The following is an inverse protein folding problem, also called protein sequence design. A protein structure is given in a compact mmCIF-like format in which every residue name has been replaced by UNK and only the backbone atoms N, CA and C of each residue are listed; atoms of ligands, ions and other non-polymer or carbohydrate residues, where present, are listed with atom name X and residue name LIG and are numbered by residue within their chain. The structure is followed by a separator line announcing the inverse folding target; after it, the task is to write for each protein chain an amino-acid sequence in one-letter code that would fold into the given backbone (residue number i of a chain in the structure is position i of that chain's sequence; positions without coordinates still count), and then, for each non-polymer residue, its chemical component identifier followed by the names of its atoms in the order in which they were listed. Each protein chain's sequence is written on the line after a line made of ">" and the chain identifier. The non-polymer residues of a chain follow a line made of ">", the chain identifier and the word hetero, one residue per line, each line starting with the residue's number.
data_IF_137215200115
#
_entry.id   IF_137215200115
#
_cell.length_a   1.000
_cell.length_b   1.000
_cell.length_c   1.000
_cell.angle_alpha   90.00
_cell.angle_beta   90.00
_cell.angle_gamma   90.00
#
_symmetry.space_group_name_H-M   'P 1'
#
loop_
_entity.id
_entity.type
_entity.pdbx_description
1 polymer ?
#
# COMPACT_ATOMS: atom_id res chain seq x y z
N UNK A 1 9.29 0.31 17.78
CA UNK A 1 10.60 0.40 16.79
C UNK A 1 10.55 2.29 17.28
N UNK A 2 11.72 2.29 17.76
CA UNK A 2 12.35 3.62 17.90
C UNK A 2 13.89 3.39 17.45
N UNK A 3 14.38 4.70 16.71
CA UNK A 3 15.83 5.31 16.30
C UNK A 3 16.79 4.17 16.85
N UNK A 4 17.20 3.72 15.72
CA UNK A 4 18.64 2.74 16.35
C UNK A 4 19.77 3.10 17.16
N UNK A 5 20.05 2.20 18.34
CA UNK A 5 20.99 2.75 18.99
C UNK A 5 22.18 4.03 18.77
N UNK A 6 22.18 4.14 17.36
CA UNK A 6 22.92 4.79 16.58
C UNK A 6 22.38 6.14 16.04
N UNK A 7 21.43 6.42 16.26
CA UNK A 7 20.39 7.89 16.16
C UNK A 7 20.30 8.13 14.95
N UNK A 8 20.34 6.30 14.08
CA UNK A 8 19.92 6.18 12.61
C UNK A 8 18.57 6.30 12.40
N UNK A 9 18.41 6.76 11.48
CA UNK A 9 16.61 6.47 10.92
C UNK A 9 16.78 4.84 10.34
N UNK A 10 15.59 4.36 10.90
CA UNK A 10 15.19 2.77 10.14
C UNK A 10 13.86 2.00 10.50
N UNK A 11 13.12 1.47 9.45
CA UNK A 11 13.62 1.16 8.17
C UNK A 11 13.40 2.59 6.86
N UNK A 12 14.52 2.68 6.12
CA UNK A 12 14.22 3.62 4.66
C UNK A 12 12.88 3.40 4.07
N UNK A 13 12.24 1.82 4.10
CA UNK A 13 10.60 1.99 3.31
C UNK A 13 10.38 0.60 3.38
N UNK A 14 9.46 0.45 3.41
CA UNK A 14 8.47 -1.23 3.63
C UNK A 14 8.04 -1.80 3.01
N UNK A 15 8.19 -3.15 2.58
CA UNK A 15 7.15 -3.62 2.12
C UNK A 15 6.78 -4.54 2.45
N UNK A 16 5.75 -6.15 1.79
CA UNK A 16 4.77 -6.57 2.41
C UNK A 16 5.61 -7.89 2.35
N UNK A 17 6.38 -8.45 3.88
CA UNK A 17 6.57 -9.53 4.60
C UNK A 17 6.19 -10.73 4.15
N UNK A 18 4.56 -10.89 4.04
CA UNK A 18 3.47 -12.04 4.39
C UNK A 18 3.31 -12.34 2.81
N UNK A 19 3.87 -13.83 2.56
CA UNK A 19 3.63 -14.40 1.19
C UNK A 19 2.70 -15.89 1.09
N UNK A 20 2.49 -15.73 0.29
CA UNK A 20 1.66 -17.48 0.00
C UNK A 20 2.64 -18.67 -0.47
N UNK A 21 3.34 -19.21 0.02
CA UNK A 21 4.33 -20.52 -0.26
C UNK A 21 3.54 -21.51 -0.55
N UNK A 22 3.86 -22.54 -1.87
CA UNK A 22 3.76 -24.14 -1.69
C UNK A 22 4.13 -24.71 -0.76
N UNK A 23 3.76 -25.27 -0.32
CA UNK A 23 3.72 -26.39 0.66
C UNK A 23 4.56 -27.85 0.06
N UNK A 24 5.69 -28.33 0.27
CA UNK A 24 5.86 -29.80 0.03
C UNK A 24 4.76 -30.78 -0.71
N UNK A 25 3.60 -31.05 0.15
CA UNK A 25 2.40 -31.50 0.05
C UNK A 25 1.62 -31.13 -1.10
N UNK A 26 1.64 -30.06 -1.90
CA UNK A 26 0.89 -29.52 -2.89
C UNK A 26 -0.41 -28.58 -2.67
N UNK A 27 -0.32 -28.02 -0.72
CA UNK A 27 -1.16 -26.80 -0.73
C UNK A 27 -0.28 -25.61 -0.53
N UNK A 28 -1.44 -24.79 -0.18
CA UNK A 28 -0.49 -23.21 0.31
C UNK A 28 -0.60 -22.68 1.58
N UNK A 29 0.86 -22.34 2.04
CA UNK A 29 1.08 -21.94 3.54
C UNK A 29 1.42 -20.66 3.68
N UNK A 30 0.64 -19.58 4.41
CA UNK A 30 1.42 -18.18 4.79
C UNK A 30 2.64 -18.31 5.72
N UNK A 31 3.30 -17.50 5.15
CA UNK A 31 4.43 -17.54 6.00
C UNK A 31 4.96 -16.02 6.08
N UNK A 32 5.35 -15.19 6.84
CA UNK A 32 5.34 -13.97 7.89
C UNK A 32 6.88 -13.83 7.94
N UNK A 33 7.51 -12.89 7.22
CA UNK A 33 9.24 -12.29 7.86
C UNK A 33 9.22 -11.01 6.76
N UNK A 34 9.97 -10.48 7.25
CA UNK A 34 10.80 -9.33 6.80
C UNK A 34 11.60 -9.50 5.56
N UNK A 35 12.98 -10.82 5.67
CA UNK A 35 13.14 -11.07 5.08
C UNK A 35 12.53 -11.30 3.36
N UNK A 36 11.16 -11.77 3.20
CA UNK A 36 10.31 -11.32 1.81
C UNK A 36 10.32 -10.14 1.58
N UNK A 37 10.33 -9.30 2.39
CA UNK A 37 10.01 -7.66 1.69
C UNK A 37 11.07 -7.32 1.53
N UNK A 38 12.54 -7.93 1.59
CA UNK A 38 13.86 -7.66 0.99
C UNK A 38 14.11 -7.54 -0.66
N UNK A 39 13.25 -9.28 -1.26
CA UNK A 39 13.86 -9.23 -2.48
C UNK A 39 13.14 -8.80 -3.26
N UNK A 40 11.41 -8.22 -2.77
CA UNK A 40 10.44 -7.25 -3.62
C UNK A 40 10.92 -5.85 -4.03
N UNK A 41 11.62 -5.25 -2.82
CA UNK A 41 12.02 -4.01 -3.23
C UNK A 41 13.53 -4.09 -3.75
N UNK A 42 14.17 -5.00 -3.50
CA UNK A 42 15.44 -5.03 -4.86
C UNK A 42 14.55 -5.82 -6.21
N UNK A 43 13.92 -6.21 -6.56
CA UNK A 43 13.09 -6.32 -7.80
C UNK A 43 12.77 -5.09 -8.46
N UNK A 44 12.02 -4.33 -7.16
CA UNK A 44 11.41 -3.19 -7.73
C UNK A 44 12.45 -2.17 -8.21
N UNK A 45 13.50 -2.20 -7.63
CA UNK A 45 14.81 -1.51 -7.48
C UNK A 45 15.75 -1.94 -9.37
N UNK A 46 15.90 -3.15 -9.32
CA UNK A 46 16.23 -3.58 -10.60
C UNK A 46 15.46 -3.05 -11.47
N UNK A 47 13.78 -3.41 -11.75
CA UNK A 47 12.93 -2.66 -13.00
C UNK A 47 13.16 -1.51 -13.27
N UNK A 48 13.51 -0.89 -11.59
CA UNK A 48 13.64 0.91 -12.94
C UNK A 48 14.94 1.08 -12.83
N UNK A 49 15.86 0.44 -12.53
CA UNK A 49 16.89 0.49 -12.88
C UNK A 49 17.20 0.07 -14.71
N UNK A 50 16.21 -0.77 -14.97
CA UNK A 50 16.44 -1.12 -16.42
C UNK A 50 15.64 0.06 -17.36
N UNK A 51 14.69 0.58 -16.47
CA UNK A 51 13.31 1.36 -17.29
C UNK A 51 14.41 2.82 -17.75
N UNK A 52 15.40 3.05 -16.46
CA UNK A 52 15.99 4.29 -15.96
C UNK A 52 17.51 3.91 -17.51
N UNK A 53 17.27 2.49 -18.34
CA UNK A 53 18.56 3.04 -19.07
C UNK A 53 19.73 2.21 -18.70
N UNK A 54 19.68 1.69 -17.64
CA UNK A 54 21.27 1.67 -16.62
C UNK A 54 22.03 2.91 -16.23
N UNK A 55 21.26 4.20 -16.47
CA UNK A 55 21.73 5.22 -16.29
C UNK A 55 21.98 5.84 -15.07
N UNK A 56 21.58 5.05 -13.80
CA UNK A 56 21.24 5.79 -12.69
C UNK A 56 22.23 4.98 -11.94
N UNK A 57 23.45 5.94 -11.22
CA UNK A 57 23.85 4.88 -9.86
C UNK A 57 23.53 4.40 -8.87
N UNK A 58 23.68 3.24 -7.97
CA UNK A 58 23.29 2.64 -6.76
C UNK A 58 22.64 3.82 -5.67
N UNK A 59 23.02 4.84 -5.96
CA UNK A 59 22.80 6.13 -4.78
C UNK A 59 21.18 6.64 -5.16
N UNK A 60 21.65 7.07 -6.52
CA UNK A 60 20.37 7.32 -7.40
C UNK A 60 19.12 6.65 -7.42
N UNK A 61 19.11 5.49 -7.62
CA UNK A 61 18.27 4.35 -7.55
C UNK A 61 17.61 4.32 -6.16
N UNK A 62 18.58 4.37 -4.93
CA UNK A 62 17.77 4.17 -3.72
C UNK A 62 17.18 5.31 -3.21
N UNK A 63 18.26 6.78 -4.00
CA UNK A 63 16.72 7.76 -3.67
C UNK A 63 15.68 8.15 -4.09
N UNK A 64 15.30 7.64 -5.60
CA UNK A 64 14.23 7.26 -6.63
C UNK A 64 13.22 6.10 -5.53
N UNK A 65 13.62 4.85 -5.09
CA UNK A 65 12.37 4.32 -4.38
C UNK A 65 12.40 4.37 -2.71
N UNK A 66 13.39 5.96 -2.27
CA UNK A 66 12.92 6.37 -1.07
C UNK A 66 11.67 7.56 -1.63
N UNK A 67 12.07 8.25 -2.22
CA UNK A 67 10.81 9.10 -2.97
C UNK A 67 9.80 8.90 -3.84
N UNK A 68 9.71 7.10 -4.08
CA UNK A 68 8.47 6.39 -4.70
C UNK A 68 7.59 6.27 -3.30
N UNK A 69 8.25 6.45 -2.43
CA UNK A 69 7.84 5.76 -1.18
C UNK A 69 6.46 6.45 -0.72
N UNK A 70 4.98 5.73 -0.24
CA UNK A 70 3.70 6.18 -0.33
C UNK A 70 3.43 7.78 0.59
N UNK A 71 4.90 7.28 1.81
CA UNK A 71 4.42 8.49 2.91
C UNK A 71 5.33 9.67 2.67
N UNK A 72 6.29 9.35 1.32
CA UNK A 72 7.62 10.49 1.22
C UNK A 72 6.52 12.13 0.92
N UNK A 73 6.50 13.12 1.23
CA UNK A 73 7.96 13.76 1.94
C UNK A 73 8.04 12.99 3.19
N UNK A 74 6.97 12.61 4.17
CA UNK A 74 7.10 12.34 5.55
C UNK A 74 7.76 11.03 5.75
N UNK A 75 8.30 11.17 7.04
CA UNK A 75 8.99 9.89 7.41
C UNK A 75 8.83 9.11 8.47
N UNK A 76 7.84 8.33 8.44
CA UNK A 76 7.20 7.77 9.59
C UNK A 76 8.89 6.27 10.64
N UNK A 77 8.31 6.55 11.94
CA UNK A 77 9.34 5.70 12.70
C UNK A 77 9.18 4.11 12.24
N UNK A 78 8.15 3.87 12.17
CA UNK A 78 7.61 2.42 12.06
C UNK A 78 7.92 1.96 10.59
N UNK A 79 7.94 2.50 9.60
CA UNK A 79 7.47 2.27 7.90
C UNK A 79 8.50 2.86 6.85
N UNK A 80 9.61 3.81 7.74
CA UNK A 80 10.29 5.03 6.95
C UNK A 80 9.25 5.50 5.58
N UNK A 81 9.96 5.81 4.71
CA UNK A 81 9.01 6.45 3.81
C UNK A 81 7.34 5.71 3.44
N UNK A 82 7.12 4.43 4.07
CA UNK A 82 6.06 3.48 3.80
C UNK A 82 6.52 2.45 2.68
N UNK A 83 5.38 2.16 1.56
CA UNK A 83 5.74 1.46 0.91
C UNK A 83 6.52 1.88 -0.42
N UNK A 84 6.88 1.84 -1.46
CA UNK A 84 7.43 2.11 -2.43
C UNK A 84 7.04 1.61 -3.78
N UNK A 85 5.65 2.20 -4.50
CA UNK A 85 5.08 1.94 -5.83
C UNK A 85 5.36 2.29 -6.82
N UNK A 86 4.95 1.24 -7.79
CA UNK A 86 5.86 1.04 -9.33
C UNK A 86 5.67 2.21 -9.78
N UNK A 87 4.18 2.57 -10.16
CA UNK A 87 3.24 3.82 -10.40
C UNK A 87 4.60 5.12 -10.43
N UNK A 88 4.41 5.31 -8.83
CA UNK A 88 5.33 6.55 -9.12
C UNK A 88 6.77 6.39 -8.72
N UNK A 89 7.01 5.24 -8.82
CA UNK A 89 8.94 5.20 -9.32
C UNK A 89 8.95 5.70 -10.38
N UNK A 90 7.84 4.93 -11.51
CA UNK A 90 8.48 4.67 -13.27
C UNK A 90 7.70 6.28 -12.95
N UNK A 91 7.07 7.03 -13.00
CA UNK A 91 7.01 8.43 -13.21
C UNK A 91 7.69 9.50 -12.29
N UNK A 92 9.01 9.03 -11.73
CA UNK A 92 10.06 9.76 -10.90
C UNK A 92 10.97 9.16 -11.77
N UNK A 93 11.23 8.47 -12.71
CA UNK A 93 12.00 8.35 -13.81
C UNK A 93 12.38 9.12 -14.82
N UNK A 94 10.90 9.53 -15.06
CA UNK A 94 10.52 10.70 -16.27
C UNK A 94 10.56 12.01 -15.19
N UNK A 95 10.25 12.34 -14.35
CA UNK A 95 10.54 13.93 -13.93
C UNK A 95 9.55 13.98 -12.61
N UNK A 96 9.72 15.57 -11.52
CA UNK A 96 9.04 15.78 -10.44
C UNK A 96 7.80 15.13 -10.62
N UNK A 97 7.21 14.12 -9.25
CA UNK A 97 5.88 13.94 -9.51
C UNK A 97 5.11 15.56 -9.47
N UNK A 98 3.83 14.58 -9.45
CA UNK A 98 2.85 16.45 -9.73
C UNK A 98 2.53 16.77 -8.17
N UNK A 99 2.96 17.60 -7.51
CA UNK A 99 2.45 18.28 -5.99
C UNK A 99 0.78 18.15 -6.12
N UNK A 100 0.79 17.31 -4.59
CA UNK A 100 -0.69 17.16 -3.94
C UNK A 100 -1.01 18.33 -3.61
N UNK A 101 -2.52 18.09 -3.67
CA UNK A 101 -3.41 19.38 -3.24
C UNK A 101 -3.13 19.18 -1.67
N UNK A 102 -3.15 19.87 -0.97
CA UNK A 102 -3.64 20.28 0.51
C UNK A 102 -4.65 19.62 1.31
N UNK A 103 -4.36 18.42 2.17
CA UNK A 103 -5.44 17.61 2.67
C UNK A 103 -5.99 17.94 3.64
N UNK A 104 -5.21 18.76 4.19
CA UNK A 104 -6.07 19.45 5.64
C UNK A 104 -5.55 21.36 6.04
N UNK A 105 -6.08 21.43 6.83
CA UNK A 105 -5.44 23.08 7.86
C UNK A 105 -5.11 22.62 8.81
N UNK A 106 -4.21 23.39 9.29
CA UNK A 106 -3.68 23.93 10.53
C UNK A 106 -4.72 24.95 11.19
N UNK A 107 -5.69 24.64 12.10
CA UNK A 107 -6.20 25.51 12.90
C UNK A 107 -6.12 25.84 14.24
N UNK A 108 -5.54 27.07 13.71
CA UNK A 108 -4.59 27.67 15.01
C UNK A 108 -5.60 28.26 16.47
N UNK A 109 -5.88 27.95 17.49
CA UNK A 109 -7.07 28.23 18.75
C UNK A 109 -5.92 29.34 19.94
N UNK A 110 -6.37 29.96 20.63
CA UNK A 110 -5.57 30.84 21.77
C UNK A 110 -4.56 29.20 22.61
N UNK A 111 -4.89 28.50 22.69
CA UNK A 111 -4.59 27.51 23.60
C UNK A 111 -3.86 25.93 22.80
N UNK A 112 -4.82 25.55 21.40
CA UNK A 112 -4.09 24.87 20.74
C UNK A 112 -4.30 24.90 19.52
N UNK A 113 -3.76 24.36 19.15
CA UNK A 113 -3.61 23.54 16.98
C UNK A 113 -3.93 22.69 16.44
N UNK A 114 -4.96 22.82 16.14
CA UNK A 114 -6.28 21.48 15.60
C UNK A 114 -5.59 21.14 14.08
N UNK A 115 -5.70 19.90 13.66
CA UNK A 115 -5.63 19.61 12.35
C UNK A 115 -7.14 19.17 12.21
N UNK A 116 -7.46 20.05 10.77
CA UNK A 116 -8.98 19.66 10.28
C UNK A 116 -8.83 19.09 9.09
N UNK A 117 -9.10 18.10 8.66
CA UNK A 117 -9.45 17.72 7.23
C UNK A 117 -10.50 18.36 6.01
N UNK A 118 -9.85 18.35 4.96
CA UNK A 118 -10.32 19.07 4.40
C UNK A 118 -11.75 18.40 3.33
N UNK A 119 -12.99 18.42 3.48
CA UNK A 119 -14.05 17.80 2.76
C UNK A 119 -13.36 16.98 1.63
N UNK A 120 -12.93 17.52 0.61
CA UNK A 120 -12.23 16.86 -0.67
C UNK A 120 -11.60 15.98 -0.36
N UNK A 121 -10.91 15.84 0.52
CA UNK A 121 -9.51 14.62 1.26
C UNK A 121 -10.22 13.50 1.78
N UNK A 122 -11.62 14.05 2.49
CA UNK A 122 -12.46 12.60 3.26
C UNK A 122 -13.34 12.09 2.23
N UNK A 123 -13.88 12.36 1.42
CA UNK A 123 -14.83 11.81 -0.13
C UNK A 123 -14.01 10.47 0.14
N UNK A 124 -14.27 9.54 -0.16
CA UNK A 124 -13.75 8.63 -0.91
C UNK A 124 -14.09 8.64 -2.02
N UNK A 125 -12.65 8.70 -2.51
CA UNK A 125 -12.41 8.17 -4.00
C UNK A 125 -13.17 7.59 -4.80
N UNK A 126 -14.16 7.72 -5.73
CA UNK A 126 -15.14 6.17 -5.77
C UNK A 126 -14.14 5.85 -7.05
N UNK A 127 -13.47 4.90 -7.04
CA UNK A 127 -12.89 4.16 -8.05
C UNK A 127 -14.14 3.09 -8.44
N UNK A 128 -14.46 3.47 -10.09
CA UNK A 128 -15.41 2.78 -10.50
C UNK A 128 -15.30 1.29 -10.46
N UNK A 129 -16.53 0.88 -9.78
CA UNK A 129 -16.42 -0.89 -9.56
C UNK A 129 -16.64 -1.25 -10.87
N UNK A 130 -15.90 -2.28 -11.39
CA UNK A 130 -15.48 -2.90 -12.73
C UNK A 130 -17.38 -3.68 -12.64
N UNK A 131 -18.20 -2.86 -13.05
CA UNK A 131 -19.24 -3.21 -13.41
C UNK A 131 -19.57 -4.57 -14.24
N UNK A 132 -19.41 -5.73 -13.39
CA UNK A 132 -19.54 -7.11 -14.08
C UNK A 132 -21.11 -7.04 -14.55
N UNK A 133 -21.60 -6.32 -15.52
CA UNK A 133 -22.31 -6.67 -16.84
C UNK A 133 -22.81 -8.12 -16.97
N UNK A 134 -23.12 -8.94 -16.61
CA UNK A 134 -23.53 -10.71 -16.80
C UNK A 134 -25.04 -10.03 -17.68
N UNK A 135 -24.41 -9.72 -18.80
CA UNK A 135 -25.55 -9.92 -20.14
C UNK A 135 -25.54 -11.52 -20.60
N UNK A 136 -26.61 -12.50 -20.04
CA UNK A 136 -27.12 -13.36 -20.29
C UNK A 136 -28.87 -13.71 -20.05
N UNK A 137 -28.97 -13.31 -18.61
CA UNK A 137 -29.90 -13.56 -17.62
C UNK A 137 -31.28 -12.64 -18.80
N UNK A 138 -31.53 -12.72 -19.76
CA UNK A 138 -32.74 -12.06 -20.59
C UNK A 138 -33.17 -12.86 -21.52
N UNK A 139 -33.73 -14.67 -20.76
CA UNK A 139 -34.14 -15.37 -21.80
C UNK A 139 -35.37 -15.89 -21.01
N UNK A 140 -36.81 -16.07 -21.45
CA UNK A 140 -37.94 -15.99 -20.30
C UNK A 140 -38.16 -17.50 -21.75
N UNK A 141 -38.66 -18.43 -20.26
CA UNK A 141 -38.62 -19.77 -20.65
C UNK A 141 -38.12 -21.09 -20.38
N UNK A 142 -38.15 -21.84 -19.43
CA UNK A 142 -39.33 -22.67 -19.09
C UNK A 142 -39.42 -24.00 -17.75
N UNK A 143 -40.12 -23.98 -16.77
CA UNK A 143 -40.47 -25.11 -16.24
C UNK A 143 -40.02 -26.45 -16.46
N UNK A 144 -38.82 -27.07 -15.99
CA UNK A 144 -38.88 -27.97 -15.80
C UNK A 144 -37.72 -28.71 -14.78
N UNK A 145 -38.69 -28.68 -12.97
CA UNK A 145 -37.97 -29.53 -12.05
C UNK A 145 -38.48 -30.89 -11.23
N UNK A 146 -39.55 -30.98 -12.20
CA UNK A 146 -40.38 -31.90 -11.94
C UNK A 146 -40.14 -33.53 -12.90
N UNK A 147 -38.59 -33.51 -13.60
CA UNK A 147 -37.92 -34.97 -14.26
C UNK A 147 -36.88 -35.96 -13.19
N UNK A 148 -37.70 -36.82 -13.02
CA UNK A 148 -36.63 -37.60 -11.94
C UNK A 148 -34.90 -38.41 -12.94
N UNK A 149 -34.21 -37.72 -12.18
CA UNK A 149 -32.22 -38.10 -12.59
C UNK A 149 -32.51 -39.87 -13.19
N UNK A 150 -32.20 -39.07 -14.87
CA UNK A 150 -31.33 -40.44 -15.56
C UNK A 150 -30.27 -40.79 -14.70
N UNK A 151 -30.12 -42.02 -15.08
CA UNK A 151 -28.78 -42.68 -14.28
C UNK A 151 -27.68 -42.70 -14.90
N UNK A 152 -26.79 -42.39 -13.42
CA UNK A 152 -25.45 -42.29 -13.93
C UNK A 152 -24.37 -42.97 -14.40
N UNK A 153 -23.50 -42.75 -15.72
CA UNK A 153 -22.48 -43.39 -16.56
C UNK A 153 -21.85 -43.73 -15.78
N UNK A 154 -21.31 -45.12 -15.74
CA UNK A 154 -20.37 -45.67 -14.72
C UNK A 154 -19.12 -45.32 -14.60
N UNK A 155 -18.33 -45.42 -13.15
CA UNK A 155 -16.89 -44.50 -12.66
C UNK A 155 -15.75 -44.92 -13.75
N UNK A 156 -15.44 -44.12 -14.03
CA UNK A 156 -14.00 -44.10 -15.12
C UNK A 156 -13.08 -43.45 -13.73
N UNK A 157 -11.91 -44.73 -13.29
CA UNK A 157 -10.66 -44.39 -12.51
C UNK A 157 -10.13 -43.21 -13.53
N UNK A 158 -9.45 -42.17 -12.63
CA UNK A 158 -8.40 -41.37 -13.06
C UNK A 158 -7.30 -42.47 -12.80
N UNK A 159 -6.29 -42.87 -14.12
CA UNK A 159 -5.11 -43.02 -13.84
C UNK A 159 -3.98 -41.60 -13.66
N UNK A 160 -2.98 -41.94 -12.43
CA UNK A 160 -2.06 -40.69 -12.29
C UNK A 160 -0.93 -40.72 -12.74
N UNK A 161 -1.67 -39.01 -13.77
CA UNK A 161 -0.78 -38.36 -14.36
C UNK A 161 0.13 -37.46 -13.64
N UNK A 162 1.33 -37.51 -14.05
CA UNK A 162 2.42 -36.94 -13.90
C UNK A 162 2.49 -35.18 -12.86
N UNK A 163 3.25 -34.85 -12.34
CA UNK A 163 3.11 -33.82 -11.25
C UNK A 163 3.76 -32.59 -12.46
N UNK A 164 2.58 -31.76 -12.18
CA UNK A 164 2.51 -30.33 -13.01
C UNK A 164 3.22 -29.04 -12.80
N UNK A 165 4.66 -29.43 -12.66
CA UNK A 165 5.32 -28.65 -12.22
C UNK A 165 6.33 -28.14 -13.32
N UNK A 166 6.13 -27.21 -14.67
CA UNK A 166 6.86 -26.32 -15.86
C UNK A 166 8.25 -26.11 -15.08
N UNK A 167 8.97 -26.37 -16.13
CA UNK A 167 10.44 -26.30 -16.09
C UNK A 167 10.49 -24.42 -15.38
N UNK A 168 11.20 -23.81 -15.53
CA UNK A 168 11.86 -22.46 -15.59
C UNK A 168 11.97 -21.50 -17.01
N UNK A 169 11.29 -20.60 -16.97
CA UNK A 169 11.09 -20.42 -18.39
C UNK A 169 9.82 -20.74 -19.25
N UNK A 170 9.47 -21.88 -19.36
CA UNK A 170 8.18 -22.25 -19.73
C UNK A 170 6.92 -22.12 -19.56
N UNK A 171 6.48 -21.65 -18.57
CA UNK A 171 5.62 -21.17 -17.99
C UNK A 171 3.98 -20.61 -19.02
N UNK A 172 3.14 -21.42 -19.02
CA UNK A 172 1.79 -21.55 -19.58
C UNK A 172 1.16 -20.21 -19.44
N UNK A 173 0.75 -19.32 -20.17
CA UNK A 173 0.10 -18.42 -19.78
C UNK A 173 -1.67 -19.12 -19.18
N UNK A 174 -2.03 -18.59 -18.16
CA UNK A 174 -3.47 -18.63 -17.46
C UNK A 174 -4.26 -18.19 -18.18
N UNK A 175 -5.05 -19.49 -18.82
CA UNK A 175 -6.40 -19.01 -19.30
C UNK A 175 -6.80 -17.59 -18.47
N UNK A 176 -7.05 -16.83 -19.46
CA UNK A 176 -7.66 -15.18 -18.99
C UNK A 176 -8.39 -15.08 -18.19
N UNK A 177 -9.51 -16.39 -18.45
CA UNK A 177 -10.92 -16.11 -17.29
C UNK A 177 -10.88 -16.61 -16.15
N UNK A 178 -10.26 -17.45 -15.48
CA UNK A 178 -10.14 -17.99 -14.40
C UNK A 178 -9.55 -17.37 -13.04
N UNK A 179 -8.86 -16.33 -12.90
CA UNK A 179 -8.89 -16.09 -12.12
C UNK A 179 -9.82 -14.99 -10.59
N UNK A 180 -9.76 -15.90 -9.72
CA UNK A 180 -10.93 -15.52 -8.74
C UNK A 180 -10.66 -13.66 -8.80
N UNK A 181 -11.96 -12.80 -8.96
CA UNK A 181 -11.47 -11.83 -8.30
C UNK A 181 -11.12 -11.03 -6.90
N UNK A 182 -10.04 -11.15 -6.50
CA UNK A 182 -9.72 -10.84 -5.44
C UNK A 182 -10.38 -10.07 -3.90
N UNK A 183 -11.08 -10.58 -3.44
CA UNK A 183 -11.76 -10.00 -2.37
C UNK A 183 -11.74 -8.54 -2.33
N UNK A 184 -12.54 -7.49 -2.31
CA UNK A 184 -12.14 -5.98 -2.43
C UNK A 184 -11.69 -6.04 -0.82
N UNK A 185 -10.23 -5.75 -0.87
CA UNK A 185 -9.69 -5.15 0.48
C UNK A 185 -10.17 -4.74 1.45
N UNK A 186 -10.63 -5.10 2.45
CA UNK A 186 -11.87 -4.44 3.73
C UNK A 186 -10.96 -2.73 3.60
N UNK A 187 -12.07 -1.60 3.12
CA UNK A 187 -11.57 -0.29 3.10
C UNK A 187 -11.42 -0.09 4.16
N UNK A 188 -10.05 -0.19 5.20
CA UNK A 188 -9.40 0.39 6.45
C UNK A 188 -9.75 2.45 6.04
N UNK A 189 -9.89 3.06 7.43
CA UNK A 189 -9.55 4.60 7.23
C UNK A 189 -8.59 5.05 7.12
N UNK A 190 -8.35 5.67 6.06
CA UNK A 190 -7.04 6.48 5.78
C UNK A 190 -7.17 6.74 7.20
N UNK A 191 -5.30 6.50 7.25
CA UNK A 191 -4.79 6.88 8.77
C UNK A 191 -3.76 8.07 8.26
N UNK A 192 -3.82 9.03 9.28
CA UNK A 192 -3.07 10.41 9.61
C UNK A 192 -2.14 9.97 10.78
N UNK A 193 -0.79 10.08 9.78
CA UNK A 193 0.55 10.09 10.65
C UNK A 193 0.91 11.67 11.64
N UNK A 194 1.09 12.23 12.56
CA UNK A 194 2.10 13.29 13.03
C UNK A 194 2.80 12.99 13.93
N UNK A 195 3.57 13.60 14.23
CA UNK A 195 4.88 14.08 15.21
C UNK A 195 5.18 15.23 15.70
N UNK A 196 5.40 15.71 16.57
CA UNK A 196 5.97 16.67 17.26
C UNK A 196 7.66 16.77 17.53
N UNK A 197 8.38 17.36 17.10
CA UNK A 197 10.03 16.82 17.27
C UNK A 197 10.58 18.39 17.27
N UNK A 198 11.42 18.77 18.43
CA UNK A 198 12.38 19.75 18.35
C UNK A 198 13.04 20.28 17.51
N UNK A 199 13.60 21.40 16.92
CA UNK A 199 14.03 21.39 15.65
C UNK A 199 15.87 20.95 15.66
N UNK A 200 15.95 19.90 17.03
CA UNK A 200 16.94 18.62 15.95
C UNK A 200 16.38 17.70 15.66
N UNK A 201 15.06 17.49 15.54
CA UNK A 201 14.51 16.44 14.83
C UNK A 201 14.00 15.11 16.44
N UNK A 202 14.48 15.72 17.10
CA UNK A 202 14.07 14.54 18.60
C UNK A 202 12.68 14.77 18.62
N UNK A 203 11.95 13.64 18.85
CA UNK A 203 10.35 13.33 18.99
C UNK A 203 9.98 13.71 20.31
N UNK A 204 9.02 14.74 20.30
CA UNK A 204 8.57 14.37 21.55
C UNK A 204 7.23 13.49 21.58
N UNK A 205 6.53 13.90 20.45
CA UNK A 205 5.30 12.83 20.48
C UNK A 205 5.62 12.43 19.28
N UNK A 206 4.50 11.25 18.75
CA UNK A 206 4.74 9.92 17.70
C UNK A 206 3.22 9.66 17.67
N UNK A 207 2.39 9.91 16.99
CA UNK A 207 1.27 9.29 16.47
C UNK A 207 0.15 9.22 15.44
N UNK A 208 0.02 7.51 14.97
CA UNK A 208 -0.91 7.17 13.81
C UNK A 208 -2.29 7.05 14.31
N UNK A 209 -3.75 7.72 13.70
CA UNK A 209 -4.56 8.35 14.33
C UNK A 209 -5.70 7.68 12.84
N UNK A 210 -6.66 6.73 12.64
CA UNK A 210 -7.35 6.39 11.76
C UNK A 210 -8.61 7.59 11.86
N UNK A 211 -8.57 8.12 10.59
CA UNK A 211 -9.24 9.37 10.78
C UNK A 211 -10.82 9.10 10.07
N UNK A 212 -11.24 9.30 11.26
CA UNK A 212 -12.79 8.45 11.46
C UNK A 212 -13.44 10.14 11.14
N UNK A 213 -12.96 10.85 11.43
CA UNK A 213 -13.69 12.11 11.69
C UNK A 213 -12.44 13.59 10.99
N UNK A 214 -13.49 14.44 10.65
CA UNK A 214 -12.35 15.71 10.28
C UNK A 214 -11.65 16.61 11.02
N UNK A 215 -12.06 16.10 12.16
CA UNK A 215 -11.23 16.81 13.35
C UNK A 215 -9.87 15.94 13.95
N UNK A 216 -8.82 15.41 13.61
CA UNK A 216 -8.52 14.16 13.73
C UNK A 216 -7.51 14.52 15.11
N UNK A 217 -6.74 15.65 15.00
CA UNK A 217 -5.56 15.91 15.92
C UNK A 217 -5.31 16.96 16.64
N UNK A 218 -5.65 16.99 18.09
CA UNK A 218 -5.20 18.67 18.69
C UNK A 218 -4.46 18.61 19.27
N UNK A 219 -3.06 19.60 19.12
CA UNK A 219 -2.07 19.54 20.08
C UNK A 219 -2.00 21.38 20.43
N UNK A 220 -1.21 20.94 22.10
CA UNK A 220 -1.78 21.95 23.26
C UNK A 220 -0.52 22.88 22.44
N UNK A 221 -1.12 24.67 22.51
CA UNK A 221 -0.07 25.57 21.87
C UNK A 221 1.23 25.83 22.47
N UNK A 222 1.34 25.71 23.85
CA UNK A 222 2.54 25.40 24.64
C UNK A 222 3.76 24.04 24.10
N UNK A 223 3.02 23.29 23.68
CA UNK A 223 3.72 22.13 23.34
C UNK A 223 4.55 22.50 21.50
N UNK A 224 3.88 23.42 20.93
CA UNK A 224 4.44 23.81 19.54
C UNK A 224 5.64 25.13 19.99
N UNK A 225 5.57 25.59 20.81
CA UNK A 225 6.38 26.70 20.96
C UNK A 225 7.66 26.53 21.15
N UNK A 226 8.73 27.23 21.22
CA UNK A 226 10.26 26.77 21.72
C UNK A 226 11.34 26.18 20.62
N UNK A 227 10.60 26.57 19.16
CA UNK A 227 11.51 25.95 18.06
C UNK A 227 10.96 24.31 17.27
N UNK A 228 10.06 23.83 18.25
CA UNK A 228 9.05 22.55 18.23
C UNK A 228 8.42 23.07 16.60
N UNK A 229 8.18 21.50 16.12
CA UNK A 229 7.94 21.77 14.59
C UNK A 229 6.97 20.33 14.50
N UNK A 230 5.65 20.36 14.75
CA UNK A 230 4.70 19.71 14.46
C UNK A 230 4.60 19.25 12.82
N UNK A 231 4.55 18.05 12.51
CA UNK A 231 4.56 17.62 11.07
C UNK A 231 3.30 16.71 10.76
N UNK A 232 2.65 16.74 9.78
CA UNK A 232 1.35 15.78 9.98
C UNK A 232 1.64 15.39 8.10
N UNK A 233 1.17 14.09 7.87
CA UNK A 233 1.14 13.70 6.38
C UNK A 233 -0.61 13.07 6.88
N UNK A 234 -0.75 13.28 6.01
CA UNK A 234 -2.65 12.87 5.33
C UNK A 234 -2.72 12.76 3.87
N UNK A 235 -2.57 11.38 3.40
CA UNK A 235 -3.54 10.97 1.66
C UNK A 235 -2.29 11.85 0.64
N UNK A 236 -0.59 11.63 1.15
CA UNK A 236 0.12 12.35 0.22
C UNK A 236 0.29 13.50 0.09
N UNK A 237 -0.29 14.45 1.07
CA UNK A 237 -0.04 15.40 1.37
C UNK A 237 0.98 15.47 2.83
N UNK A 238 2.22 16.49 3.05
CA UNK A 238 2.78 16.42 4.30
C UNK A 238 2.64 18.03 4.23
N UNK A 239 2.52 18.56 5.73
CA UNK A 239 2.33 20.01 6.14
C UNK A 239 3.05 20.05 7.83
N UNK A 240 3.72 21.25 7.50
CA UNK A 240 4.61 21.46 9.25
C UNK A 240 3.83 22.83 9.67
N UNK A 241 3.84 22.87 11.08
CA UNK A 241 3.45 23.97 12.06
C UNK A 241 4.18 24.05 12.61
N UNK A 242 4.37 25.23 12.74
CA UNK A 242 5.46 25.72 13.75
C UNK A 242 5.52 27.02 14.34
N UNK A 243 5.59 27.59 15.71
CA UNK A 243 5.27 29.08 15.89
C UNK A 243 6.31 30.14 16.59
#
# INVERSE_FOLDING_TARGET
>A
MGPSADRRLKPDVSAFGIVLTANAAGGFERVEGTSFSAPLVAGLAACAQQASGGRLTAMQLFRQVREAGELFPYYDYAHGYGRPEASRLLARLKGPLPAVAPTFDFVVHDSLVAVVLRPAATVPAARPLPLVAEADELAPGTTDWLSPPAPAPPAVSPTPAAPNVAPVGKEQPAPADTAPALAAYPAYPPHLYWHLANARGVLHRYEVRATTQRLVVQVPRRLTRGGNVLRVYYQGFTGEYHE
#
